data_IF_513902640986
#
_entry.id   IF_513902640986
#
_cell.length_a   1.000
_cell.length_b   1.000
_cell.length_c   1.000
_cell.angle_alpha   90.00
_cell.angle_beta   90.00
_cell.angle_gamma   90.00
#
_symmetry.space_group_name_H-M   'P 1'
#
loop_
_entity.id
_entity.type
_entity.pdbx_description
1 polymer ?
#
# COMPACT_ATOMS: atom_id res chain seq x y z
N UNK A 1 -24.39 -0.69 5.99
CA UNK A 1 -23.36 -2.23 6.52
C UNK A 1 -23.55 -2.16 7.91
N UNK A 2 -23.88 -3.40 8.55
CA UNK A 2 -23.51 -3.29 10.08
C UNK A 2 -22.38 -3.62 10.09
N UNK A 3 -21.31 -3.24 9.91
CA UNK A 3 -19.64 -3.46 10.23
C UNK A 3 -20.06 -4.06 11.66
N UNK A 4 -19.91 -5.42 11.31
CA UNK A 4 -20.27 -5.99 12.90
C UNK A 4 -19.00 -5.80 13.89
N UNK A 5 -20.10 -5.46 15.34
CA UNK A 5 -19.27 -5.24 16.31
C UNK A 5 -18.35 -6.05 16.57
N UNK A 6 -18.59 -7.07 16.23
CA UNK A 6 -17.50 -7.83 16.47
C UNK A 6 -16.28 -8.47 15.74
N UNK A 7 -16.72 -7.67 14.17
CA UNK A 7 -15.67 -7.56 13.57
C UNK A 7 -14.20 -6.46 13.88
N UNK A 8 -15.19 -5.19 14.63
CA UNK A 8 -14.27 -4.40 15.69
C UNK A 8 -13.45 -4.85 16.25
N UNK A 9 -13.91 -5.58 17.15
CA UNK A 9 -12.88 -6.25 18.20
C UNK A 9 -12.17 -7.09 17.88
N UNK A 10 -12.55 -7.65 16.50
CA UNK A 10 -11.22 -8.32 16.06
C UNK A 10 -10.39 -7.68 15.75
N UNK A 11 -10.00 -6.58 15.08
CA UNK A 11 -8.82 -5.88 14.07
C UNK A 11 -7.86 -5.91 15.30
N UNK A 12 -7.26 -5.51 14.99
CA UNK A 12 -5.87 -5.52 15.69
C UNK A 12 -5.91 -4.08 16.03
N UNK A 13 -5.16 -4.06 17.62
CA UNK A 13 -5.05 -2.08 17.83
C UNK A 13 -4.39 -1.40 17.25
N UNK A 14 -5.12 -0.22 16.31
CA UNK A 14 -4.20 0.61 15.87
C UNK A 14 -3.09 1.46 17.29
N UNK A 15 -2.30 2.16 16.67
CA UNK A 15 -1.92 3.05 17.35
C UNK A 15 -1.64 4.26 16.38
N UNK A 16 -1.77 6.04 17.60
CA UNK A 16 -1.84 7.05 16.70
C UNK A 16 -0.48 7.37 16.24
N UNK A 17 -0.07 7.39 15.43
CA UNK A 17 1.09 7.65 14.29
C UNK A 17 0.89 9.08 13.74
N UNK A 18 2.01 10.00 13.92
CA UNK A 18 2.13 10.86 13.40
C UNK A 18 1.95 10.56 11.26
N UNK A 19 1.34 11.54 11.03
CA UNK A 19 1.68 11.11 8.94
C UNK A 19 3.00 11.50 9.11
N UNK A 20 3.30 10.38 7.63
CA UNK A 20 5.01 10.92 7.54
C UNK A 20 4.76 12.20 6.18
N UNK A 21 6.20 12.93 6.84
CA UNK A 21 5.81 14.10 5.72
C UNK A 21 5.93 13.44 4.27
N UNK A 22 5.15 13.97 3.29
CA UNK A 22 5.48 13.79 1.65
C UNK A 22 7.36 14.47 1.45
N UNK A 23 7.69 13.61 0.54
CA UNK A 23 9.07 13.97 -0.28
C UNK A 23 9.16 13.94 -1.22
N UNK A 24 9.32 15.08 -2.40
CA UNK A 24 9.86 15.24 -3.32
C UNK A 24 11.05 14.75 -4.01
N UNK A 25 11.03 13.59 -5.29
CA UNK A 25 12.19 13.68 -5.50
C UNK A 25 12.40 13.42 -7.01
N UNK A 26 13.61 13.79 -7.52
CA UNK A 26 13.71 13.81 -8.69
C UNK A 26 14.66 12.62 -9.32
N UNK A 27 13.49 11.81 -10.40
CA UNK A 27 14.10 10.60 -10.79
C UNK A 27 15.44 11.53 -11.96
N UNK A 28 15.95 10.27 -12.13
CA UNK A 28 17.49 10.02 -13.59
C UNK A 28 16.60 10.65 -14.88
N UNK A 29 15.08 10.39 -15.01
CA UNK A 29 15.05 11.57 -16.43
C UNK A 29 14.87 13.33 -15.59
N UNK A 30 14.94 13.12 -14.63
CA UNK A 30 14.68 14.79 -14.57
C UNK A 30 12.89 14.65 -13.73
N UNK A 31 12.19 13.94 -14.61
CA UNK A 31 10.59 13.91 -13.90
C UNK A 31 11.30 14.37 -11.87
N UNK A 32 9.41 14.67 -11.40
CA UNK A 32 9.61 15.09 -10.11
C UNK A 32 8.59 14.05 -9.81
N UNK A 33 8.89 13.54 -8.37
CA UNK A 33 8.32 12.08 -7.96
C UNK A 33 8.05 12.22 -6.67
N UNK A 34 6.51 12.73 -6.14
CA UNK A 34 6.38 12.47 -4.71
C UNK A 34 5.73 10.81 -4.08
N UNK A 35 6.57 11.20 -2.50
CA UNK A 35 6.93 10.05 -1.60
C UNK A 35 5.61 10.36 -0.64
N UNK A 36 4.56 9.50 -0.59
CA UNK A 36 3.79 10.09 0.60
C UNK A 36 3.40 8.74 1.40
N UNK A 37 2.14 8.82 2.24
CA UNK A 37 1.47 7.58 2.50
C UNK A 37 0.22 8.05 1.69
N UNK A 38 -0.13 6.16 1.69
CA UNK A 38 -1.15 5.31 0.63
C UNK A 38 -2.56 5.91 1.32
N UNK A 39 -3.35 5.84 0.68
CA UNK A 39 -4.92 5.94 0.96
C UNK A 39 -5.77 5.03 0.92
N UNK A 40 -6.49 4.55 1.62
CA UNK A 40 -6.99 3.07 1.53
C UNK A 40 -7.83 3.21 0.08
N UNK A 41 -8.38 4.54 -0.54
CA UNK A 41 -9.13 4.09 -1.63
C UNK A 41 -8.07 3.85 -2.61
N UNK A 42 -7.19 4.00 -2.74
CA UNK A 42 -5.91 4.06 -3.67
C UNK A 42 -5.67 2.39 -3.84
N UNK A 43 -6.00 1.92 -3.15
CA UNK A 43 -5.82 0.09 -3.01
C UNK A 43 -6.34 -0.82 -4.41
N UNK A 44 -7.02 -0.21 -4.87
CA UNK A 44 -7.47 -0.73 -6.15
C UNK A 44 -6.65 -0.75 -6.55
N UNK A 45 -5.85 0.26 -7.41
CA UNK A 45 -4.76 0.68 -8.54
C UNK A 45 -3.77 0.15 -8.07
N UNK A 46 -3.18 0.15 -6.45
CA UNK A 46 -2.21 -0.63 -6.17
C UNK A 46 -2.22 -1.83 -6.28
N UNK A 47 -3.33 -2.78 -5.81
CA UNK A 47 -3.33 -4.22 -6.18
C UNK A 47 -3.66 -4.53 -7.51
N UNK A 48 -3.85 -3.48 -7.95
CA UNK A 48 -4.30 -3.67 -9.94
C UNK A 48 -2.64 -3.71 -10.31
N UNK A 49 -1.71 -2.60 -9.90
CA UNK A 49 -0.07 -2.77 -9.95
C UNK A 49 0.61 -3.54 -10.21
N UNK A 50 0.36 -4.00 -8.59
CA UNK A 50 1.29 -5.55 -8.20
C UNK A 50 0.98 -7.18 -8.76
N UNK A 51 -0.37 -7.17 -8.78
CA UNK A 51 -1.07 -8.47 -9.82
C UNK A 51 -0.62 -8.96 -10.59
N UNK A 52 0.01 -8.45 -11.75
CA UNK A 52 0.70 -9.03 -12.95
C UNK A 52 1.91 -9.55 -12.62
N UNK A 53 2.70 -9.10 -11.48
CA UNK A 53 3.59 -9.32 -10.95
C UNK A 53 3.81 -10.92 -10.56
N UNK A 54 3.00 -11.12 -9.70
CA UNK A 54 2.47 -12.50 -9.23
C UNK A 54 2.47 -13.80 -10.61
N UNK A 55 2.75 -13.07 -11.63
CA UNK A 55 3.29 -14.74 -12.52
C UNK A 55 4.69 -14.66 -13.19
N UNK A 56 5.00 -13.63 -12.47
CA UNK A 56 6.78 -13.53 -13.08
C UNK A 56 7.73 -14.32 -12.00
N UNK A 57 8.09 -15.33 -12.59
CA UNK A 57 9.41 -16.06 -11.93
C UNK A 57 10.56 -15.78 -12.07
N UNK A 58 10.59 -14.74 -12.94
CA UNK A 58 12.22 -14.15 -13.17
C UNK A 58 12.34 -13.47 -11.69
N UNK A 59 13.43 -13.43 -10.91
CA UNK A 59 14.48 -12.50 -10.01
C UNK A 59 13.49 -12.75 -8.85
N UNK A 60 12.72 -13.80 -8.57
CA UNK A 60 11.55 -13.83 -7.67
C UNK A 60 10.12 -13.13 -7.49
N UNK A 61 9.95 -12.36 -8.59
CA UNK A 61 8.51 -11.27 -8.86
C UNK A 61 7.30 -12.01 -8.37
N UNK A 62 7.26 -13.27 -8.52
CA UNK A 62 6.03 -13.96 -8.20
C UNK A 62 5.83 -14.19 -6.67
N UNK A 63 6.54 -14.38 -5.94
CA UNK A 63 6.90 -14.51 -4.75
C UNK A 63 6.87 -13.56 -3.53
N UNK A 64 7.96 -12.48 -4.43
CA UNK A 64 7.29 -10.77 -3.32
C UNK A 64 6.32 -10.52 -3.84
N UNK A 65 5.53 -10.21 -5.28
CA UNK A 65 4.48 -9.57 -5.35
C UNK A 65 3.02 -10.44 -4.49
N UNK A 66 3.18 -11.67 -4.71
CA UNK A 66 2.20 -12.16 -3.87
C UNK A 66 2.30 -11.98 -2.56
N UNK A 67 3.29 -11.52 -1.77
CA UNK A 67 3.71 -11.25 -0.18
C UNK A 67 2.89 -10.05 -0.36
N UNK A 68 3.01 -8.77 -1.02
CA UNK A 68 3.17 -7.81 -1.34
C UNK A 68 1.30 -7.18 -1.20
N UNK A 69 1.25 -8.11 -2.03
CA UNK A 69 -0.41 -8.14 -2.88
C UNK A 69 -0.94 -8.80 -1.26
N UNK A 70 -0.65 -9.66 -0.40
CA UNK A 70 -1.01 -10.03 0.88
C UNK A 70 -1.28 -8.98 1.80
N UNK A 71 -0.11 -8.87 1.90
CA UNK A 71 0.04 -7.76 2.82
C UNK A 71 -0.62 -6.44 2.73
N UNK A 72 -0.89 -6.01 1.62
CA UNK A 72 -1.44 -5.03 1.25
C UNK A 72 -3.36 -4.92 1.16
N UNK A 73 -3.74 -6.52 0.84
CA UNK A 73 -5.15 -6.82 1.17
C UNK A 73 -5.57 -6.75 2.30
N UNK A 74 -4.90 -7.39 3.56
CA UNK A 74 -4.42 -7.74 4.83
C UNK A 74 -4.80 -6.45 5.30
N UNK A 75 -3.87 -4.80 5.29
CA UNK A 75 -4.17 -3.64 5.45
C UNK A 75 -5.32 -3.43 4.96
N UNK A 76 -5.92 -3.63 3.72
CA UNK A 76 -6.97 -2.74 3.16
C UNK A 76 -8.62 -3.51 4.10
N UNK A 77 -8.50 -4.58 4.48
CA UNK A 77 -9.21 -5.38 5.31
C UNK A 77 -9.21 -5.28 6.78
N UNK A 78 -7.92 -4.44 7.29
CA UNK A 78 -8.12 -3.85 9.12
C UNK A 78 -7.39 -5.05 9.45
N UNK A 79 -6.91 -6.56 8.67
CA UNK A 79 -5.99 -7.93 9.43
C UNK A 79 -4.79 -7.37 10.00
N UNK A 80 -4.15 -6.16 9.57
CA UNK A 80 -3.13 -6.00 9.94
C UNK A 80 -3.38 -4.49 10.29
N UNK A 81 -2.16 -3.88 11.84
CA UNK A 81 -2.03 -2.80 12.37
C UNK A 81 -1.17 -1.95 11.73
N UNK A 82 -1.09 -0.74 11.47
CA UNK A 82 0.36 0.27 11.77
C UNK A 82 0.90 -0.14 10.26
N UNK A 83 0.59 -0.81 8.97
CA UNK A 83 1.42 -0.91 7.93
C UNK A 83 1.77 0.43 7.48
N UNK A 84 2.92 0.48 7.53
CA UNK A 84 3.56 1.46 6.64
C UNK A 84 3.17 1.55 5.08
N UNK A 85 2.38 1.77 4.63
CA UNK A 85 2.33 1.87 3.21
C UNK A 85 2.37 3.38 2.73
N UNK A 86 3.43 3.41 1.60
CA UNK A 86 4.06 4.67 0.74
C UNK A 86 3.92 4.28 -0.58
N UNK A 87 3.30 5.15 -1.16
CA UNK A 87 3.14 5.54 -2.78
C UNK A 87 4.12 6.33 -3.28
N UNK A 88 4.40 6.27 -4.45
CA UNK A 88 5.55 6.84 -5.47
C UNK A 88 4.36 7.85 -6.68
N UNK A 89 4.39 8.77 -6.73
CA UNK A 89 3.40 9.05 -7.92
C UNK A 89 3.93 10.53 -8.37
N UNK A 90 4.10 10.21 -9.76
CA UNK A 90 4.99 11.55 -10.56
C UNK A 90 3.62 12.79 -10.76
N UNK A 91 4.65 13.92 -10.07
CA UNK A 91 3.88 15.23 -10.20
C UNK A 91 3.87 15.90 -11.75
N UNK A 92 2.93 15.74 -12.33
CA UNK A 92 2.17 16.25 -13.77
C UNK A 92 1.78 17.61 -13.03
N UNK A 93 3.07 18.43 -13.60
CA UNK A 93 3.02 19.98 -13.24
C UNK A 93 2.15 20.40 -14.81
#
# INVERSE_FOLDING_TARGET
MIIDELEKKLRPPEIVLKPYPPKVITLASGEQMVVREAKREEMGVLLGTIHPLMGVAKDYYDIVASRIYAELLGWYRYRVANEFVLVLSLIHI
#
